data_IF_077378764408
#
_entry.id   IF_077378764408
#
_cell.length_a   1.000
_cell.length_b   1.000
_cell.length_c   1.000
_cell.angle_alpha   90.00
_cell.angle_beta   90.00
_cell.angle_gamma   90.00
#
_symmetry.space_group_name_H-M   'P 1'
#
loop_
_entity.id
_entity.type
_entity.pdbx_description
1 polymer ?
#
# COMPACT_ATOMS: atom_id res chain seq x y z
N UNK A 1 5.82 -15.56 -2.78
CA UNK A 1 6.81 -15.05 -3.44
C UNK A 1 7.18 -13.97 -2.38
N UNK A 2 8.49 -14.32 -2.72
CA UNK A 2 9.40 -13.71 -1.59
C UNK A 2 9.99 -11.93 -2.04
N UNK A 3 9.27 -10.97 -1.89
CA UNK A 3 9.21 -10.12 -1.90
C UNK A 3 9.78 -9.71 -0.30
N UNK A 4 10.81 -10.21 0.30
CA UNK A 4 11.40 -10.17 1.82
C UNK A 4 12.29 -10.70 2.07
N UNK A 5 13.15 -11.91 1.14
CA UNK A 5 13.90 -12.18 1.66
C UNK A 5 15.27 -11.53 1.53
N UNK A 6 16.08 -10.61 2.73
CA UNK A 6 17.48 -10.66 3.27
C UNK A 6 18.52 -11.19 1.93
N UNK A 7 19.28 -10.28 1.60
CA UNK A 7 20.35 -10.56 1.25
C UNK A 7 20.40 -9.77 -0.49
N UNK A 8 21.39 -8.67 -0.27
CA UNK A 8 21.17 -8.03 -1.62
C UNK A 8 19.62 -7.55 -2.18
N UNK A 9 18.89 -7.12 -1.36
CA UNK A 9 17.59 -6.20 -2.03
C UNK A 9 17.51 -5.51 -3.42
N UNK A 10 18.77 -5.11 -3.37
CA UNK A 10 19.14 -4.39 -4.90
C UNK A 10 19.56 -5.01 -6.06
N UNK A 11 19.72 -6.46 -5.89
CA UNK A 11 20.43 -7.17 -6.82
C UNK A 11 19.00 -7.86 -7.73
N UNK A 12 17.82 -7.95 -6.49
CA UNK A 12 16.45 -8.50 -6.84
C UNK A 12 15.90 -7.77 -7.38
N UNK A 13 15.93 -6.50 -7.28
CA UNK A 13 15.35 -5.35 -7.64
C UNK A 13 15.61 -4.55 -9.27
N UNK A 14 16.66 -4.68 -9.09
CA UNK A 14 17.38 -4.80 -10.77
C UNK A 14 16.82 -5.58 -11.80
N UNK A 15 16.91 -6.82 -11.26
CA UNK A 15 16.42 -7.87 -11.78
C UNK A 15 15.10 -8.11 -12.54
N UNK A 16 14.37 -7.72 -11.55
CA UNK A 16 12.78 -7.64 -11.30
C UNK A 16 12.42 -6.32 -12.85
N UNK A 17 13.49 -5.54 -12.90
CA UNK A 17 12.94 -4.17 -14.30
C UNK A 17 13.67 -5.17 -15.58
N UNK A 18 14.63 -6.13 -15.55
CA UNK A 18 15.53 -6.51 -17.07
C UNK A 18 14.42 -7.04 -18.17
N UNK A 19 14.09 -5.98 -19.17
CA UNK A 19 13.69 -6.62 -19.83
C UNK A 19 12.38 -6.21 -19.92
N UNK A 20 11.59 -5.20 -18.89
CA UNK A 20 10.14 -4.82 -18.92
C UNK A 20 10.67 -2.94 -19.09
N UNK A 21 9.36 -2.72 -19.88
CA UNK A 21 8.84 -1.26 -19.01
C UNK A 21 8.16 -1.02 -17.87
N UNK A 22 8.28 0.17 -17.02
CA UNK A 22 7.46 0.52 -15.93
C UNK A 22 6.02 -0.17 -16.01
N UNK A 23 5.55 0.25 -16.79
CA UNK A 23 4.12 0.32 -17.08
C UNK A 23 3.89 -1.56 -16.62
N UNK A 24 4.99 -2.27 -17.57
CA UNK A 24 5.03 -3.73 -17.56
C UNK A 24 5.00 -4.22 -16.01
N UNK A 25 6.05 -3.70 -15.58
CA UNK A 25 6.50 -4.14 -13.89
C UNK A 25 5.44 -3.62 -13.39
N UNK A 26 5.08 -2.59 -13.04
CA UNK A 26 3.94 -2.20 -12.26
C UNK A 26 2.42 -3.23 -12.46
N UNK A 27 2.50 -3.08 -13.41
CA UNK A 27 1.35 -4.16 -14.15
C UNK A 27 1.28 -5.52 -13.41
N UNK A 28 2.40 -6.19 -13.25
CA UNK A 28 2.99 -7.45 -13.35
C UNK A 28 2.83 -7.71 -11.79
N UNK A 29 3.22 -6.92 -10.61
CA UNK A 29 2.83 -6.65 -9.76
C UNK A 29 1.61 -6.57 -8.88
N UNK A 30 0.97 -5.76 -9.76
CA UNK A 30 -0.45 -5.94 -9.00
C UNK A 30 -1.21 -7.20 -9.48
N UNK A 31 -0.80 -7.93 -10.37
CA UNK A 31 -1.44 -9.02 -10.81
C UNK A 31 -0.98 -9.96 -9.84
N UNK A 32 0.23 -10.20 -9.76
CA UNK A 32 0.52 -11.01 -8.94
C UNK A 32 0.24 -10.80 -6.58
N UNK A 33 0.27 -9.26 -6.94
CA UNK A 33 -1.16 -9.28 -5.55
C UNK A 33 -2.01 -9.42 -5.81
N UNK A 34 -2.99 -9.54 -6.83
CA UNK A 34 -4.38 -9.85 -6.82
C UNK A 34 -4.79 -11.66 -6.59
N UNK A 35 -3.48 -12.17 -7.04
CA UNK A 35 -3.31 -13.35 -7.03
C UNK A 35 -3.09 -13.94 -6.16
N UNK A 36 -2.11 -13.34 -5.01
CA UNK A 36 -1.88 -13.82 -3.63
C UNK A 36 -2.86 -13.38 -2.77
N UNK A 37 -3.77 -12.36 -3.16
CA UNK A 37 -5.07 -12.19 -2.08
C UNK A 37 -6.44 -13.47 -2.22
N UNK A 38 -6.11 -13.94 -3.56
CA UNK A 38 -6.76 -15.02 -3.78
C UNK A 38 -6.46 -16.44 -3.13
N UNK A 39 -5.42 -16.24 -2.72
CA UNK A 39 -4.90 -17.75 -2.48
C UNK A 39 -4.71 -17.75 -0.74
N UNK A 40 -4.46 -16.65 -0.55
CA UNK A 40 -3.97 -16.49 1.22
C UNK A 40 -4.71 -16.16 1.78
N UNK A 41 -5.32 -16.50 2.72
CA UNK A 41 -6.70 -15.92 3.54
C UNK A 41 -5.63 -15.53 5.44
N UNK A 42 -4.87 -15.60 5.53
CA UNK A 42 -4.03 -15.81 6.89
C UNK A 42 -3.73 -14.52 7.28
N UNK A 43 -3.98 -13.41 6.73
CA UNK A 43 -3.97 -12.08 7.14
C UNK A 43 -5.05 -10.79 7.59
N UNK A 44 -4.88 -10.05 8.02
CA UNK A 44 -6.21 -9.09 8.40
C UNK A 44 -5.93 -7.96 8.02
N UNK A 45 -4.80 -7.40 7.26
CA UNK A 45 -4.94 -6.25 6.80
C UNK A 45 -3.61 -6.15 5.30
N UNK A 46 -3.82 -5.81 4.60
CA UNK A 46 -2.27 -5.96 3.35
C UNK A 46 -1.58 -4.55 3.58
N UNK A 47 -0.75 -4.49 3.43
CA UNK A 47 0.77 -3.57 3.77
C UNK A 47 0.49 -2.64 2.56
N UNK A 48 0.47 -1.41 2.31
CA UNK A 48 1.79 -0.77 1.17
C UNK A 48 1.53 -0.87 0.06
N UNK A 49 0.16 -1.19 -0.57
CA UNK A 49 -0.16 -1.78 -1.97
C UNK A 49 0.59 -1.63 -3.25
N UNK A 50 0.56 -0.11 -3.36
CA UNK A 50 1.79 0.84 -3.89
C UNK A 50 3.28 0.94 -3.72
N UNK A 51 3.87 -0.08 -3.46
CA UNK A 51 4.98 -0.07 -2.76
C UNK A 51 6.01 -0.04 -4.23
N UNK A 52 5.33 -0.69 -5.36
CA UNK A 52 6.28 -1.21 -6.41
C UNK A 52 6.99 -0.09 -6.68
N UNK A 53 5.94 1.04 -6.61
CA UNK A 53 6.51 2.30 -7.41
C UNK A 53 7.52 2.58 -6.76
N UNK A 54 8.04 2.72 -5.52
CA UNK A 54 9.52 3.22 -4.92
C UNK A 54 10.62 2.44 -5.24
N UNK A 55 10.48 1.61 -6.44
CA UNK A 55 11.46 0.77 -6.73
C UNK A 55 11.51 1.05 -8.50
N UNK A 56 10.45 1.54 -8.66
CA UNK A 56 10.10 1.82 -10.37
C UNK A 56 11.04 2.21 -10.62
N UNK A 57 11.68 2.18 -12.07
CA UNK A 57 13.01 2.99 -13.01
C UNK A 57 12.09 4.80 -12.67
N UNK A 58 12.99 5.51 -12.39
CA UNK A 58 12.61 7.35 -11.83
C UNK A 58 11.46 7.16 -11.02
N UNK A 59 11.10 6.32 -10.05
CA UNK A 59 10.08 6.59 -9.07
C UNK A 59 8.63 6.57 -9.82
N UNK A 60 7.86 8.04 -9.13
CA UNK A 60 6.86 8.43 -9.47
C UNK A 60 7.42 9.59 -11.33
N UNK A 61 8.30 9.30 -11.50
CA UNK A 61 8.33 9.99 -13.11
C UNK A 61 7.42 9.35 -13.97
N UNK A 62 6.50 10.09 -14.73
CA UNK A 62 5.38 9.26 -16.19
C UNK A 62 4.87 8.14 -15.49
N UNK A 63 4.76 8.18 -13.96
CA UNK A 63 3.53 7.49 -13.68
C UNK A 63 2.20 7.99 -12.86
N UNK A 64 1.48 7.28 -13.63
CA UNK A 64 -0.63 7.43 -12.89
C UNK A 64 -0.88 6.11 -12.03
N UNK A 65 -1.29 6.49 -10.85
CA UNK A 65 -2.34 4.90 -10.96
C UNK A 65 -3.50 4.99 -11.61
N UNK A 66 -4.09 6.00 -12.08
CA UNK A 66 -4.95 6.02 -12.83
C UNK A 66 -5.39 4.86 -14.35
N UNK A 67 -3.60 5.10 -14.74
CA UNK A 67 -3.63 3.46 -15.54
C UNK A 67 -3.65 2.51 -14.98
N UNK A 68 -3.39 2.10 -13.57
CA UNK A 68 -3.65 1.07 -13.15
C UNK A 68 -5.32 0.69 -12.27
N UNK A 69 -6.39 1.88 -12.56
CA UNK A 69 -7.27 1.86 -11.96
C UNK A 69 -8.71 0.38 -11.53
N UNK A 70 -8.73 -0.05 -12.97
CA UNK A 70 -9.22 -1.26 -13.03
C UNK A 70 -8.68 -2.46 -11.80
N UNK A 71 -7.32 -2.71 -12.32
CA UNK A 71 -7.20 -4.06 -11.41
C UNK A 71 -6.82 -3.40 -9.64
N UNK A 72 -6.77 -2.28 -9.57
CA UNK A 72 -6.33 -1.45 -8.05
C UNK A 72 -7.92 -1.98 -7.27
N UNK A 73 -8.76 -1.27 -8.38
CA UNK A 73 -10.38 -1.48 -7.80
C UNK A 73 -10.89 -3.13 -7.77
N UNK A 74 -10.45 -4.26 -8.58
CA UNK A 74 -10.48 -5.55 -8.34
C UNK A 74 -9.80 -5.96 -7.24
N UNK A 75 -8.29 -5.36 -6.39
CA UNK A 75 -7.76 -5.64 -5.23
C UNK A 75 -8.25 -5.15 -4.24
N UNK A 76 -8.83 -3.91 -4.29
CA UNK A 76 -9.62 -3.02 -3.37
C UNK A 76 -10.96 -4.06 -3.10
N UNK A 77 -12.10 -4.02 -4.05
CA UNK A 77 -12.91 -5.51 -3.52
C UNK A 77 -13.00 -6.44 -2.87
N UNK A 78 -11.99 -7.46 -3.60
CA UNK A 78 -11.74 -8.41 -3.05
C UNK A 78 -10.78 -8.34 -1.65
N UNK A 79 -10.26 -7.57 -1.28
CA UNK A 79 -9.62 -7.47 -0.10
C UNK A 79 -11.02 -6.79 1.31
N UNK A 80 -12.00 -6.20 0.54
CA UNK A 80 -13.51 -5.52 1.62
C UNK A 80 -14.36 -6.69 1.41
N UNK A 81 -14.65 -7.38 0.30
CA UNK A 81 -15.35 -8.67 0.61
C UNK A 81 -14.68 -10.07 1.26
N UNK A 82 -13.86 -9.89 1.83
CA UNK A 82 -12.53 -11.40 2.54
C UNK A 82 -12.74 -10.31 4.09
N UNK A 83 -13.04 -8.97 3.96
CA UNK A 83 -13.28 -8.09 5.65
C UNK A 83 -11.78 -8.03 5.90
N UNK A 84 -10.96 -7.94 4.88
CA UNK A 84 -9.61 -7.40 4.99
C UNK A 84 -9.21 -6.12 4.73
N UNK A 85 -8.57 -5.46 5.73
CA UNK A 85 -7.94 -4.04 5.51
C UNK A 85 -7.04 -3.60 4.83
N UNK A 86 -6.61 -2.29 4.38
CA UNK A 86 -5.39 -1.74 4.13
C UNK A 86 -4.52 -0.62 4.52
N UNK A 87 -3.30 -0.35 4.29
CA UNK A 87 -2.55 0.15 5.39
C UNK A 87 -2.46 1.77 4.90
N UNK A 88 -2.24 2.77 5.35
CA UNK A 88 -1.62 3.74 5.16
C UNK A 88 -0.92 4.25 5.59
N UNK A 89 0.42 3.99 4.85
CA UNK A 89 2.02 3.88 5.42
C UNK A 89 2.37 4.68 4.67
N UNK A 90 3.61 5.77 5.89
CA UNK A 90 4.02 6.98 5.66
C UNK A 90 5.34 6.78 5.18
N UNK A 91 6.22 5.62 4.88
CA UNK A 91 6.84 5.63 4.37
C UNK A 91 7.35 6.48 3.29
N UNK A 92 6.24 6.39 2.16
CA UNK A 92 6.16 6.97 0.69
C UNK A 92 7.06 8.47 0.71
N UNK A 93 6.81 8.87 2.30
CA UNK A 93 7.28 10.34 2.39
C UNK A 93 8.78 10.50 2.62
N UNK A 94 9.29 9.19 3.39
CA UNK A 94 10.72 9.16 4.02
C UNK A 94 11.38 8.59 2.82
N UNK A 95 10.71 8.33 1.41
CA UNK A 95 11.56 7.94 0.35
C UNK A 95 11.36 8.61 -0.94
N UNK A 96 10.60 10.07 -0.89
CA UNK A 96 11.36 10.64 -1.60
C UNK A 96 9.54 11.36 -2.42
N UNK A 97 8.70 9.85 -2.18
CA UNK A 97 7.40 10.07 -3.23
C UNK A 97 6.32 10.82 -2.76
N UNK A 98 6.17 11.99 -1.88
CA UNK A 98 5.68 12.95 -1.67
C UNK A 98 4.42 12.71 -1.16
N UNK A 99 4.08 11.48 -1.02
CA UNK A 99 2.36 10.54 -0.72
C UNK A 99 3.11 9.22 -0.26
N UNK A 100 1.99 8.96 0.96
CA UNK A 100 1.88 7.47 1.50
C UNK A 100 2.01 6.24 0.15
N UNK A 101 2.00 5.49 0.98
CA UNK A 101 1.99 3.90 0.30
C UNK A 101 0.39 3.41 0.46
N UNK A 102 -0.61 3.24 0.56
CA UNK A 102 -1.07 3.80 -1.44
C UNK A 102 -1.24 5.75 -1.21
N UNK A 103 -1.01 5.33 -2.25
CA UNK A 103 -1.28 7.14 -2.58
C UNK A 103 -2.96 7.57 -2.36
N UNK A 104 -3.22 8.68 -2.30
CA UNK A 104 -4.30 9.57 -1.73
C UNK A 104 -5.66 8.87 -2.74
N UNK A 105 -5.43 8.84 -3.76
CA UNK A 105 -6.18 7.68 -4.95
C UNK A 105 -6.86 6.71 -4.25
N UNK A 106 -6.48 5.54 -4.03
CA UNK A 106 -6.34 4.56 -3.74
C UNK A 106 -6.91 4.42 -2.22
N UNK A 107 -6.48 5.31 -1.31
CA UNK A 107 -7.45 5.54 -0.32
C UNK A 107 -8.85 5.81 0.35
N UNK A 108 -8.63 7.01 -1.16
CA UNK A 108 -10.21 7.68 -1.18
C UNK A 108 -11.24 6.64 -1.50
N UNK A 109 -10.49 5.70 -2.93
CA UNK A 109 -11.60 4.37 -3.76
C UNK A 109 -11.86 3.53 -2.90
N UNK A 110 -10.88 3.09 -1.87
CA UNK A 110 -10.79 2.04 -0.52
C UNK A 110 -12.87 2.36 0.40
N UNK A 111 -12.61 3.65 0.66
CA UNK A 111 -13.31 4.54 1.58
C UNK A 111 -14.50 3.95 0.28
N UNK A 112 -15.04 4.69 -0.51
CA UNK A 112 -15.41 4.73 -1.47
C UNK A 112 -16.38 3.27 -1.96
N UNK A 113 -15.60 2.52 -2.22
CA UNK A 113 -16.03 1.12 -2.33
C UNK A 113 -16.64 0.39 -1.05
N UNK A 114 -16.72 1.18 0.21
CA UNK A 114 -17.05 0.84 1.68
C UNK A 114 -15.98 0.07 2.29
N UNK A 115 -14.64 0.35 1.89
CA UNK A 115 -13.97 -0.20 2.97
C UNK A 115 -13.81 0.34 4.52
N UNK A 116 -13.40 -0.36 5.46
CA UNK A 116 -13.32 0.70 6.45
C UNK A 116 -12.67 0.25 7.57
N UNK A 117 -11.58 -0.87 7.13
CA UNK A 117 -10.66 -1.49 8.22
C UNK A 117 -9.14 -0.64 7.69
N UNK A 118 -8.64 0.34 8.23
CA UNK A 118 -7.78 1.04 7.81
C UNK A 118 -6.32 1.45 8.52
N UNK A 119 -5.26 0.70 9.18
CA UNK A 119 -4.05 0.79 9.75
C UNK A 119 -3.15 2.07 9.13
N UNK A 120 -2.58 2.51 10.08
CA UNK A 120 -1.34 3.31 10.02
C UNK A 120 0.13 3.14 10.30
N UNK A 121 0.77 2.74 9.45
CA UNK A 121 2.38 2.38 9.31
C UNK A 121 3.29 3.37 8.93
N UNK A 122 4.23 3.00 9.59
CA UNK A 122 5.77 3.94 8.76
C UNK A 122 6.44 3.06 8.11
N UNK A 123 6.54 1.77 8.44
CA UNK A 123 7.25 1.39 8.12
C UNK A 123 9.05 1.32 8.46
N UNK A 124 9.30 1.44 9.38
CA UNK A 124 10.05 1.63 10.64
C UNK A 124 11.25 0.54 10.70
N UNK A 125 12.29 0.81 9.90
CA UNK A 125 13.62 -0.10 10.63
C UNK A 125 14.88 -0.02 10.95
N UNK A 126 14.29 1.89 12.05
CA UNK A 126 15.05 2.55 12.81
C UNK A 126 14.22 2.99 13.56
N UNK A 127 14.74 3.31 15.23
CA UNK A 127 14.34 4.12 15.66
C UNK A 127 13.47 5.80 15.40
N UNK A 128 14.45 6.13 14.85
CA UNK A 128 14.32 7.77 14.04
C UNK A 128 13.28 7.42 12.94
N UNK A 129 12.42 5.75 12.46
CA UNK A 129 11.73 5.92 11.43
C UNK A 129 10.23 5.43 11.91
N UNK A 130 10.27 5.42 13.49
CA UNK A 130 9.37 4.73 14.26
C UNK A 130 7.76 6.34 13.98
N UNK A 131 6.79 6.26 13.73
CA UNK A 131 5.79 6.88 13.81
C UNK A 131 6.04 8.45 12.26
N UNK A 132 7.06 7.78 11.60
CA UNK A 132 7.91 8.98 10.87
C UNK A 132 6.39 9.59 10.02
N UNK A 133 6.46 11.09 10.16
CA UNK A 133 5.10 11.68 9.26
C UNK A 133 4.00 11.54 9.59
N UNK A 134 3.90 10.74 10.84
CA UNK A 134 2.28 10.67 11.34
C UNK A 134 1.52 11.80 11.41
N UNK A 135 2.21 13.04 11.76
CA UNK A 135 1.62 14.45 11.75
C UNK A 135 0.67 14.40 10.42
N UNK A 136 0.88 14.00 9.08
CA UNK A 136 0.61 14.18 7.93
C UNK A 136 -0.92 13.74 7.82
N UNK A 137 -1.12 12.34 8.85
CA UNK A 137 -1.94 11.33 8.09
C UNK A 137 -3.76 11.56 8.48
N UNK A 138 -3.59 12.43 9.78
CA UNK A 138 -5.22 12.84 9.79
C UNK A 138 -5.58 14.16 8.70
N UNK A 139 -4.73 14.67 8.14
CA UNK A 139 -5.28 15.50 6.90
C UNK A 139 -5.34 14.82 6.01
N UNK A 140 -4.66 13.75 5.58
CA UNK A 140 -4.71 13.10 4.12
C UNK A 140 -6.06 11.58 4.08
N UNK A 141 -6.54 11.35 5.41
CA UNK A 141 -7.23 10.61 5.35
C UNK A 141 -8.50 11.22 5.36
N UNK A 142 -8.66 12.69 5.97
CA UNK A 142 -9.89 13.14 6.17
C UNK A 142 -10.53 13.97 4.49
N UNK A 143 -9.06 14.02 4.10
CA UNK A 143 -9.32 14.39 2.56
C UNK A 143 -9.57 12.82 1.35
N UNK A 144 -10.01 12.40 2.02
CA UNK A 144 -10.20 11.19 1.76
C UNK A 144 -11.74 10.14 1.68
N UNK A 145 -12.09 11.40 2.83
CA UNK A 145 -13.32 11.17 3.41
C UNK A 145 -13.56 10.34 4.52
N UNK A 146 -12.19 9.61 5.08
CA UNK A 146 -12.01 9.00 6.08
C UNK A 146 -11.89 9.81 7.48
N UNK A 147 -12.60 9.12 8.52
CA UNK A 147 -12.78 9.43 10.25
C UNK A 147 -12.34 8.87 11.34
N UNK A 148 -11.93 7.83 10.59
CA UNK A 148 -11.16 6.49 11.66
C UNK A 148 -10.43 5.99 11.07
N UNK A 149 -9.54 5.60 12.21
CA UNK A 149 -8.63 4.55 11.70
C UNK A 149 -8.39 3.18 12.98
N UNK A 150 -8.06 2.03 12.23
CA UNK A 150 -8.10 0.83 13.18
C UNK A 150 -6.22 0.41 13.84
N UNK A 151 -6.83 -0.02 15.06
CA UNK A 151 -6.00 -0.96 15.66
C UNK A 151 -6.67 -2.21 15.83
N UNK A 152 -5.40 -3.06 16.16
CA UNK A 152 -5.99 -4.79 16.39
C UNK A 152 -5.66 -5.16 17.67
N UNK A 153 -6.20 -5.51 18.23
CA UNK A 153 -6.54 -6.48 19.73
C UNK A 153 -7.02 -7.59 19.86
N UNK A 154 -6.08 -8.95 19.35
CA UNK A 154 -6.75 -9.92 19.55
C UNK A 154 -6.99 -10.61 18.42
N UNK A 155 -6.67 -9.80 17.41
CA UNK A 155 -7.30 -9.87 15.99
C UNK A 155 -8.40 -9.27 15.52
N UNK A 156 -8.92 -8.74 16.64
CA UNK A 156 -10.19 -7.60 16.40
C UNK A 156 -9.90 -6.36 16.23
N UNK A 157 -10.77 -5.97 15.22
CA UNK A 157 -10.58 -4.50 14.75
C UNK A 157 -11.19 -3.54 15.57
N UNK A 158 -10.54 -2.64 16.07
CA UNK A 158 -11.31 -1.05 17.13
C UNK A 158 -10.74 -0.30 15.74
N UNK A 159 -12.12 0.60 15.65
CA UNK A 159 -12.23 1.71 15.43
C UNK A 159 -11.50 3.19 16.37
N UNK A 160 -10.97 3.50 15.65
CA UNK A 160 -10.45 4.88 16.73
C UNK A 160 -10.57 6.69 15.95
N UNK A 161 -10.99 7.25 16.19
CA UNK A 161 -10.93 8.61 15.68
C UNK A 161 -9.79 9.58 15.11
N UNK A 162 -9.75 10.28 14.06
CA UNK A 162 -8.58 10.91 14.18
C UNK A 162 -8.24 11.54 14.54
#
# INVERSE_FOLDING_TARGET
ILIGLVGSEMCIRDRYWEGKSKQQGIMEYYEATLANIRKLDCFDVYGHIDYIVRYAPNQRENYSILDYKDIIDEILKLLIQNGKGIECNTAGFKYGLGVPNPENYVLKRYHELGGEILTIGSDGHKPEHTAYAFDKVPAILESCGIRYYTVFHDRKPIMLPL
#
